data_IF_392815713716
#
_entry.id   IF_392815713716
#
_cell.length_a   1.000
_cell.length_b   1.000
_cell.length_c   1.000
_cell.angle_alpha   90.00
_cell.angle_beta   90.00
_cell.angle_gamma   90.00
#
_symmetry.space_group_name_H-M   'P 1'
#
loop_
_entity.id
_entity.type
_entity.pdbx_description
1 polymer ?
#
# COMPACT_ATOMS: atom_id res chain seq x y z
N UNK A 1 -10.44 -30.03 -17.30
CA UNK A 1 -9.10 -28.92 -17.70
C UNK A 1 -9.06 -27.97 -16.37
N UNK A 2 -7.29 -28.24 -16.21
CA UNK A 2 -6.92 -27.40 -15.21
C UNK A 2 -7.49 -25.58 -15.64
N UNK A 3 -8.00 -24.66 -14.80
CA UNK A 3 -8.49 -23.45 -14.89
C UNK A 3 -7.13 -22.72 -14.46
N UNK A 4 -6.40 -22.39 -15.42
CA UNK A 4 -5.10 -21.28 -15.52
C UNK A 4 -5.68 -19.76 -14.76
N UNK A 5 -5.28 -19.55 -13.19
CA UNK A 5 -5.59 -18.41 -12.98
C UNK A 5 -5.20 -17.16 -13.29
N UNK A 6 -6.04 -16.02 -13.36
CA UNK A 6 -5.69 -15.01 -14.13
C UNK A 6 -4.59 -14.37 -13.36
N UNK A 7 -3.69 -13.82 -14.12
CA UNK A 7 -2.44 -12.90 -13.97
C UNK A 7 -3.12 -11.74 -12.84
N UNK A 8 -2.11 -12.11 -11.71
CA UNK A 8 -2.60 -11.30 -10.60
C UNK A 8 -1.62 -9.83 -10.94
N UNK A 9 -2.76 -8.67 -10.66
CA UNK A 9 -2.40 -7.30 -11.16
C UNK A 9 -0.86 -7.01 -10.31
N UNK A 10 -0.29 -6.70 -11.12
CA UNK A 10 1.63 -6.43 -10.10
C UNK A 10 1.68 -5.52 -9.10
N UNK A 11 0.20 -4.70 -9.04
CA UNK A 11 0.08 -3.39 -8.21
C UNK A 11 0.11 -3.62 -6.71
N UNK A 12 -1.16 -5.01 -6.92
CA UNK A 12 -1.19 -5.87 -5.44
C UNK A 12 -0.06 -6.21 -4.96
N UNK A 13 1.08 -6.65 -5.11
CA UNK A 13 2.56 -7.24 -4.85
C UNK A 13 3.60 -6.19 -4.62
N UNK A 14 2.89 -4.75 -5.52
CA UNK A 14 3.85 -3.83 -5.20
C UNK A 14 4.31 -3.51 -3.76
N UNK A 15 5.60 -2.93 -3.66
CA UNK A 15 5.93 -2.41 -2.24
C UNK A 15 5.27 -1.34 -1.82
N UNK A 16 5.30 -0.48 -0.73
CA UNK A 16 4.56 0.26 -0.66
C UNK A 16 5.82 1.52 -0.47
N UNK A 17 5.26 2.51 -1.04
CA UNK A 17 6.17 3.57 -1.77
C UNK A 17 6.52 4.45 -0.32
N UNK A 18 7.87 3.81 0.22
CA UNK A 18 8.53 5.14 1.13
C UNK A 18 8.78 6.32 0.78
N UNK A 19 8.53 7.26 1.70
CA UNK A 19 8.28 8.97 1.56
C UNK A 19 9.77 9.62 1.66
N UNK A 20 10.28 10.13 1.02
CA UNK A 20 11.80 10.64 0.71
C UNK A 20 11.98 11.58 2.64
N UNK A 21 13.23 11.35 3.09
CA UNK A 21 13.20 12.19 3.81
C UNK A 21 14.33 13.25 3.92
N UNK A 22 13.74 14.46 3.85
CA UNK A 22 14.70 16.00 3.62
C UNK A 22 15.52 16.15 4.57
N UNK A 23 16.88 16.46 3.80
CA UNK A 23 18.16 16.77 4.72
C UNK A 23 18.44 18.43 3.89
N UNK A 24 18.84 18.89 5.11
CA UNK A 24 18.77 18.32 6.94
C UNK A 24 17.53 18.16 7.16
N UNK A 25 17.36 17.35 8.15
CA UNK A 25 15.94 17.28 8.62
C UNK A 25 15.93 17.84 9.63
N UNK A 26 14.96 18.97 10.22
CA UNK A 26 14.15 19.85 10.75
C UNK A 26 12.56 19.27 11.69
N UNK A 27 12.57 20.29 12.42
CA UNK A 27 11.40 19.75 13.27
C UNK A 27 9.86 19.93 12.36
N UNK A 28 9.93 20.42 11.61
CA UNK A 28 8.41 20.23 10.75
C UNK A 28 8.59 19.82 9.73
N UNK A 29 10.05 19.07 9.24
CA UNK A 29 10.05 18.26 8.01
C UNK A 29 9.18 16.24 8.93
N UNK A 30 9.51 16.72 10.28
CA UNK A 30 9.02 15.73 10.86
C UNK A 30 7.30 15.40 10.62
N UNK A 31 6.64 16.65 10.56
CA UNK A 31 5.02 16.52 10.68
C UNK A 31 4.92 16.18 9.10
N UNK A 32 5.53 16.93 8.20
CA UNK A 32 5.29 16.36 6.64
C UNK A 32 5.70 15.41 6.52
N UNK A 33 6.77 14.43 6.89
CA UNK A 33 7.10 12.98 7.39
C UNK A 33 5.73 12.23 7.59
N UNK A 34 5.33 12.33 8.57
CA UNK A 34 4.24 11.82 9.69
C UNK A 34 2.99 11.60 8.81
N UNK A 35 2.67 13.06 8.42
CA UNK A 35 1.22 12.96 7.02
C UNK A 35 1.33 12.07 5.73
N UNK A 36 2.82 12.21 4.99
CA UNK A 36 2.82 11.20 3.87
C UNK A 36 2.78 9.71 4.48
N UNK A 37 3.24 9.14 5.85
CA UNK A 37 3.68 8.06 6.06
C UNK A 37 2.12 7.44 6.79
N UNK A 38 1.14 8.38 7.40
CA UNK A 38 -0.19 8.43 8.01
C UNK A 38 -1.24 7.71 6.47
N UNK A 39 -0.89 8.94 5.08
CA UNK A 39 -1.50 8.60 3.91
C UNK A 39 -1.12 7.18 3.53
N UNK A 40 0.35 6.69 3.39
CA UNK A 40 1.11 5.23 2.72
C UNK A 40 0.29 4.57 3.42
N UNK A 41 0.17 4.14 4.75
CA UNK A 41 -0.61 3.38 6.08
C UNK A 41 -2.13 3.23 5.54
N UNK A 42 -2.62 4.49 5.45
CA UNK A 42 -4.10 4.29 4.83
C UNK A 42 -4.33 3.70 3.57
N UNK A 43 -3.73 4.21 2.81
CA UNK A 43 -3.63 3.41 1.30
C UNK A 43 -3.15 1.57 1.47
N UNK A 44 -2.38 1.54 2.49
CA UNK A 44 -2.01 -0.13 2.43
C UNK A 44 -3.46 -0.74 3.12
N UNK A 45 -3.70 -0.01 3.95
CA UNK A 45 -4.89 -0.43 5.05
C UNK A 45 -6.52 -0.70 4.12
N UNK A 46 -6.66 0.04 2.57
CA UNK A 46 -7.76 -0.25 1.47
C UNK A 46 -7.44 -1.18 0.67
N UNK A 47 -5.98 -0.96 0.13
CA UNK A 47 -5.37 -2.31 -0.64
C UNK A 47 -5.67 -3.78 0.03
N UNK A 48 -5.37 -3.68 1.66
CA UNK A 48 -5.92 -5.26 2.23
C UNK A 48 -7.42 -5.22 2.72
N UNK A 49 -8.05 -4.75 2.64
CA UNK A 49 -9.46 -4.76 2.90
C UNK A 49 -9.94 -4.95 1.29
N UNK A 50 -9.64 -4.24 0.22
CA UNK A 50 -10.12 -5.01 -1.17
C UNK A 50 -9.43 -6.29 -1.72
N UNK A 51 -8.45 -7.08 -0.63
CA UNK A 51 -7.81 -7.69 -0.94
C UNK A 51 -9.16 -9.08 -0.60
N UNK A 52 -9.16 -8.92 0.88
CA UNK A 52 -10.42 -9.67 1.68
C UNK A 52 -11.42 -9.81 1.29
N UNK A 53 -12.24 -8.78 0.78
CA UNK A 53 -13.04 -8.79 -0.29
C UNK A 53 -13.11 -9.78 -1.07
N UNK A 54 -11.96 -10.01 -2.38
CA UNK A 54 -11.76 -10.01 -3.14
C UNK A 54 -11.81 -12.07 -2.40
N UNK A 55 -11.01 -12.28 -2.04
CA UNK A 55 -10.76 -13.83 -1.48
C UNK A 55 -12.17 -14.13 -1.08
N UNK A 56 -13.17 -13.59 0.12
CA UNK A 56 -14.21 -13.59 0.56
C UNK A 56 -15.49 -14.04 -1.12
N UNK A 57 -14.99 -13.52 -1.89
CA UNK A 57 -16.18 -13.44 -3.17
C UNK A 57 -15.59 -14.75 -4.13
N UNK A 58 -14.48 -15.32 -3.41
CA UNK A 58 -13.95 -16.59 -4.06
C UNK A 58 -14.46 -17.91 -3.05
N UNK A 59 -14.59 -17.75 -2.58
CA UNK A 59 -15.53 -18.67 -1.28
C UNK A 59 -16.74 -19.02 -1.98
#
# INVERSE_FOLDING_TARGET
MPVSPPKLNPELTADTPVPKVPMPFRYVDSLELNAMLFVALGQCNLDKAAIREIEDKRQ
#
